data_IF_562959326601
#
_entry.id   IF_562959326601
#
_cell.length_a   1.000
_cell.length_b   1.000
_cell.length_c   1.000
_cell.angle_alpha   90.00
_cell.angle_beta   90.00
_cell.angle_gamma   90.00
#
_symmetry.space_group_name_H-M   'P 1'
#
loop_
_entity.id
_entity.type
_entity.pdbx_description
1 polymer ?
#
# COMPACT_ATOMS: atom_id res chain seq x y z
N UNK A 1 -5.59 19.74 -4.71
CA UNK A 1 -4.58 20.00 -3.76
C UNK A 1 -5.17 18.69 -2.65
N UNK A 2 -5.94 19.33 -1.68
CA UNK A 2 -5.99 18.44 -0.35
C UNK A 2 -6.46 17.22 -0.84
N UNK A 3 -7.64 16.30 -1.74
CA UNK A 3 -7.82 15.29 -2.16
C UNK A 3 -6.30 14.31 -1.90
N UNK A 4 -5.54 15.48 -2.99
CA UNK A 4 -3.88 14.31 -3.45
C UNK A 4 -3.23 14.26 -2.22
N UNK A 5 -3.29 15.37 -1.54
CA UNK A 5 -2.62 14.83 -0.11
C UNK A 5 -3.23 14.00 1.09
N UNK A 6 -4.49 14.50 0.48
CA UNK A 6 -4.75 13.02 1.79
C UNK A 6 -4.82 11.63 1.05
N UNK A 7 -4.69 11.65 0.03
CA UNK A 7 -4.61 9.79 -0.54
C UNK A 7 -3.55 9.57 -0.88
N UNK A 8 -2.45 10.78 -1.01
CA UNK A 8 -0.93 10.38 -0.47
C UNK A 8 -0.23 10.40 1.32
N UNK A 9 -1.30 10.82 2.13
CA UNK A 9 -1.37 10.36 3.38
C UNK A 9 -1.19 9.12 3.67
N UNK A 10 -2.58 8.90 3.09
CA UNK A 10 -3.16 7.34 3.59
C UNK A 10 -1.98 5.97 3.07
N UNK A 11 -1.49 6.53 1.83
CA UNK A 11 -0.63 5.62 0.82
C UNK A 11 0.79 5.23 1.61
N UNK A 12 0.82 6.39 1.96
CA UNK A 12 2.33 7.04 2.74
C UNK A 12 2.14 6.08 4.59
N UNK A 13 1.15 6.06 5.20
CA UNK A 13 0.39 5.60 6.62
C UNK A 13 0.69 3.76 6.14
N UNK A 14 -0.05 3.43 5.15
CA UNK A 14 0.09 2.12 4.72
C UNK A 14 1.32 1.69 4.75
N UNK A 15 1.94 2.29 3.75
CA UNK A 15 3.61 1.46 3.52
C UNK A 15 4.20 1.57 4.71
N UNK A 16 4.08 2.70 5.56
CA UNK A 16 4.72 2.60 6.92
C UNK A 16 4.74 1.49 7.62
N UNK A 17 2.98 1.21 7.99
CA UNK A 17 2.60 0.10 8.68
C UNK A 17 3.16 -1.49 8.49
N UNK A 18 2.88 -1.53 6.90
CA UNK A 18 3.19 -2.41 6.40
C UNK A 18 5.17 -2.84 6.13
N UNK A 19 5.82 -2.03 6.38
CA UNK A 19 7.31 -1.90 6.71
C UNK A 19 7.63 -1.64 8.18
N UNK A 20 6.76 -1.73 9.19
CA UNK A 20 7.31 -1.67 10.40
C UNK A 20 7.01 -3.73 10.78
N UNK A 21 5.76 -4.05 9.97
CA UNK A 21 5.22 -5.21 10.29
C UNK A 21 6.32 -6.28 9.59
N UNK A 22 7.12 -5.60 8.58
CA UNK A 22 7.36 -6.76 7.31
C UNK A 22 8.78 -5.67 6.87
N UNK A 23 10.19 -5.28 7.45
CA UNK A 23 11.15 -4.89 7.53
C UNK A 23 11.42 -5.29 5.95
N UNK A 24 12.97 -4.33 5.87
CA UNK A 24 13.75 -5.28 4.78
C UNK A 24 13.98 -5.91 5.34
N UNK A 25 14.66 -7.15 4.05
CA UNK A 25 15.73 -8.14 4.70
C UNK A 25 16.99 -7.41 5.30
N UNK A 26 17.46 -6.84 4.82
CA UNK A 26 19.17 -6.21 5.08
C UNK A 26 19.22 -5.19 6.48
N UNK A 27 17.96 -4.75 7.14
CA UNK A 27 17.68 -4.14 8.33
C UNK A 27 17.65 -5.01 9.32
N UNK A 28 17.06 -6.64 9.32
CA UNK A 28 16.73 -7.53 10.26
C UNK A 28 18.00 -7.74 11.53
N UNK A 29 19.29 -7.74 10.75
CA UNK A 29 20.73 -7.67 11.60
C UNK A 29 20.62 -6.27 12.68
N UNK A 30 19.76 -5.05 12.18
CA UNK A 30 20.06 -4.06 13.41
C UNK A 30 18.78 -3.99 14.10
N UNK A 31 17.89 -4.44 13.47
CA UNK A 31 16.78 -5.08 14.71
C UNK A 31 16.75 -6.56 15.87
N UNK A 32 17.39 -7.19 15.81
CA UNK A 32 18.39 -8.15 16.52
C UNK A 32 19.54 -7.62 16.93
N UNK A 33 19.89 -6.39 16.91
CA UNK A 33 20.87 -5.40 18.03
C UNK A 33 19.86 -4.38 19.03
N UNK A 34 19.34 -4.18 18.09
CA UNK A 34 18.36 -2.95 18.70
C UNK A 34 17.31 -3.23 19.56
N UNK A 35 17.09 -4.87 19.59
CA UNK A 35 16.05 -5.37 20.13
C UNK A 35 14.41 -4.61 19.63
N UNK A 36 14.88 -4.15 18.39
CA UNK A 36 13.49 -3.59 17.77
C UNK A 36 12.18 -5.04 17.53
N UNK A 37 11.21 -5.11 17.92
CA UNK A 37 10.18 -5.99 17.73
C UNK A 37 9.57 -5.80 16.49
N UNK A 38 9.07 -6.52 15.77
CA UNK A 38 8.39 -6.54 14.36
C UNK A 38 6.85 -6.46 14.78
N UNK A 39 5.96 -6.04 14.38
CA UNK A 39 4.32 -5.72 14.03
C UNK A 39 3.74 -6.58 14.11
N UNK A 40 4.29 -7.67 13.20
CA UNK A 40 3.46 -8.79 12.19
C UNK A 40 3.20 -10.65 13.23
N UNK A 41 2.36 -10.70 13.09
CA UNK A 41 2.34 -12.32 13.41
C UNK A 41 3.31 -13.19 13.00
N UNK A 42 3.48 -13.95 14.30
CA UNK A 42 4.49 -15.33 13.88
C UNK A 42 3.87 -16.20 12.36
N UNK A 43 5.76 -16.62 11.88
CA UNK A 43 4.62 -17.23 10.56
C UNK A 43 4.22 -16.27 9.39
N UNK A 44 4.00 -15.41 9.47
CA UNK A 44 3.97 -14.10 8.25
C UNK A 44 5.13 -13.72 7.72
N UNK A 45 5.20 -14.43 6.55
CA UNK A 45 6.89 -13.73 6.05
C UNK A 45 6.80 -13.20 4.43
N UNK A 46 7.40 -12.49 4.99
CA UNK A 46 7.94 -11.56 3.59
C UNK A 46 8.30 -12.35 2.39
N UNK A 47 7.79 -11.88 1.50
CA UNK A 47 8.28 -13.09 0.01
C UNK A 47 9.06 -11.77 -0.63
N UNK A 48 8.61 -10.04 -1.20
CA UNK A 48 9.48 -9.65 -1.93
C UNK A 48 8.70 -8.00 -1.56
N UNK A 49 8.55 -7.32 -2.67
CA UNK A 49 7.61 -6.24 -2.68
C UNK A 49 7.07 -6.76 -4.21
N UNK A 50 5.58 -5.77 -4.40
CA UNK A 50 4.37 -5.81 -5.08
C UNK A 50 3.68 -4.62 -5.39
N UNK A 51 3.34 -4.60 -6.99
CA UNK A 51 2.19 -3.66 -7.04
C UNK A 51 1.19 -4.19 -6.61
N UNK A 52 0.37 -3.36 -5.90
CA UNK A 52 -0.92 -4.22 -5.09
C UNK A 52 -2.33 -3.21 -5.38
N UNK A 53 -3.09 -3.27 -4.85
CA UNK A 53 -4.36 -2.33 -4.50
C UNK A 53 -4.34 -1.61 -3.01
N UNK A 54 -4.40 0.00 -2.89
CA UNK A 54 -4.07 0.40 -1.13
C UNK A 54 -5.69 -0.45 -0.59
N UNK A 55 -5.55 0.42 0.69
CA UNK A 55 -6.76 -0.91 1.43
C UNK A 55 -7.63 0.30 1.66
N UNK A 56 -7.08 1.64 1.30
CA UNK A 56 -8.44 2.71 1.05
C UNK A 56 -8.58 2.98 -0.72
N UNK A 57 -9.02 2.32 -0.99
CA UNK A 57 -9.07 2.49 -2.96
C UNK A 57 -9.97 3.77 -3.01
N UNK A 58 -9.32 5.09 -4.13
CA UNK A 58 -10.23 5.92 -4.66
C UNK A 58 -11.49 5.56 -5.35
N UNK A 59 -12.23 5.85 -4.88
CA UNK A 59 -13.94 5.85 -5.30
C UNK A 59 -13.99 6.51 -6.12
N UNK A 60 -13.83 6.89 -7.53
CA UNK A 60 -14.70 7.93 -8.26
C UNK A 60 -16.37 7.64 -8.17
N UNK A 61 -17.17 8.70 -7.28
CA UNK A 61 -18.42 8.98 -7.62
C UNK A 61 -19.02 8.89 -8.98
N UNK A 62 -19.74 8.31 -9.94
CA UNK A 62 -20.26 8.35 -11.11
C UNK A 62 -21.44 8.81 -11.03
N UNK A 63 -22.30 9.82 -10.33
CA UNK A 63 -23.60 10.22 -10.67
C UNK A 63 -23.53 11.42 -10.98
N UNK A 64 -22.69 11.27 -11.94
CA UNK A 64 -23.37 11.75 -13.18
C UNK A 64 -21.97 11.53 -14.71
N UNK A 65 -22.18 11.72 -15.48
CA UNK A 65 -21.73 11.60 -16.89
C UNK A 65 -20.74 12.08 -16.98
N UNK A 66 -19.22 11.62 -17.30
CA UNK A 66 -17.74 12.79 -16.75
C UNK A 66 -18.09 13.80 -18.11
N UNK A 67 -19.20 13.60 -19.38
CA UNK A 67 -19.26 14.92 -19.82
C UNK A 67 -20.14 16.28 -19.35
N UNK A 68 -20.76 16.02 -18.32
CA UNK A 68 -21.18 17.23 -17.49
C UNK A 68 -19.98 17.61 -16.40
N UNK A 69 -18.63 17.38 -16.59
CA UNK A 69 -17.56 17.76 -15.73
C UNK A 69 -16.97 18.91 -16.74
N UNK A 70 -16.44 19.87 -16.25
CA UNK A 70 -15.23 20.71 -16.52
C UNK A 70 -13.71 19.80 -17.23
N UNK A 71 -13.80 20.09 -18.64
CA UNK A 71 -13.02 19.40 -19.05
C UNK A 71 -11.52 18.92 -18.74
N UNK A 72 -11.00 19.95 -18.04
CA UNK A 72 -9.68 20.11 -17.07
C UNK A 72 -9.62 19.29 -15.73
N UNK A 73 -10.84 19.68 -15.07
CA UNK A 73 -11.43 18.77 -13.98
C UNK A 73 -11.41 17.57 -14.18
N UNK A 74 -12.42 17.18 -15.24
CA UNK A 74 -12.30 15.51 -15.56
C UNK A 74 -11.31 14.63 -16.07
N UNK A 75 -9.98 15.62 -16.82
CA UNK A 75 -9.04 15.19 -16.80
C UNK A 75 -7.93 15.27 -15.51
N UNK A 76 -7.46 15.90 -14.54
CA UNK A 76 -7.32 15.94 -13.16
C UNK A 76 -7.69 14.74 -12.51
N UNK A 77 -9.20 14.82 -12.15
CA UNK A 77 -9.70 13.53 -11.60
C UNK A 77 -9.02 12.40 -11.89
N UNK A 78 -8.96 11.90 -13.13
CA UNK A 78 -8.64 11.13 -13.64
C UNK A 78 -7.21 10.79 -13.68
N UNK A 79 -6.08 11.90 -13.75
CA UNK A 79 -4.71 11.61 -13.37
C UNK A 79 -4.92 11.39 -12.08
N UNK A 80 -4.98 11.85 -10.91
CA UNK A 80 -5.16 11.58 -9.47
C UNK A 80 -5.71 10.06 -9.24
N UNK A 81 -6.70 9.66 -10.02
CA UNK A 81 -7.46 8.25 -9.75
C UNK A 81 -6.05 7.35 -10.31
N UNK A 82 -5.69 7.23 -11.57
CA UNK A 82 -4.81 6.42 -11.75
C UNK A 82 -3.10 6.48 -11.15
N UNK A 83 -2.83 7.63 -10.86
CA UNK A 83 -1.71 7.88 -10.00
C UNK A 83 -1.54 6.98 -8.70
N UNK A 84 -2.90 7.13 -8.43
CA UNK A 84 -3.16 5.93 -6.80
C UNK A 84 -3.51 5.36 -6.65
N UNK A 85 -4.12 4.48 -8.19
CA UNK A 85 -4.75 3.22 -8.24
C UNK A 85 -3.73 1.91 -7.20
N UNK A 86 -2.69 2.19 -7.36
CA UNK A 86 -2.23 0.47 -7.11
C UNK A 86 -0.68 1.70 -5.78
N UNK A 87 -0.09 0.82 -5.05
CA UNK A 87 1.07 0.84 -4.40
C UNK A 87 2.10 0.08 -4.34
N UNK A 88 3.24 0.05 -4.30
CA UNK A 88 4.25 -0.66 -4.58
C UNK A 88 4.81 -1.40 -2.73
N UNK A 89 4.44 -1.89 -2.79
CA UNK A 89 4.70 -2.33 -0.72
C UNK A 89 5.34 -4.06 -0.61
N UNK A 90 5.36 -4.25 0.21
CA UNK A 90 5.77 -5.48 0.93
C UNK A 90 5.17 -6.49 0.61
N UNK A 91 5.24 -7.96 0.50
CA UNK A 91 3.92 -8.60 0.29
C UNK A 91 4.73 -9.51 1.13
N UNK A 92 3.81 -10.47 1.21
CA UNK A 92 4.07 -11.53 2.82
C UNK A 92 3.30 -12.85 2.53
N UNK A 93 3.82 -13.59 3.09
CA UNK A 93 2.61 -14.97 3.18
C UNK A 93 2.57 -15.71 4.45
N UNK A 94 1.42 -15.79 5.11
CA UNK A 94 1.11 -16.73 5.90
C UNK A 94 1.78 -18.01 5.67
N UNK A 95 2.70 -18.69 6.41
CA UNK A 95 3.40 -19.71 6.33
C UNK A 95 2.36 -21.15 6.74
N UNK A 96 1.48 -21.26 7.75
CA UNK A 96 0.81 -21.53 8.15
C UNK A 96 -0.68 -22.19 7.34
N UNK A 97 -0.76 -20.93 6.29
CA UNK A 97 -1.99 -21.29 5.09
C UNK A 97 -1.30 -22.38 4.09
N UNK A 98 0.22 -23.04 4.19
CA UNK A 98 0.50 -23.56 3.19
C UNK A 98 0.97 -24.98 3.74
N UNK A 99 0.29 -26.29 3.15
CA UNK A 99 0.87 -27.32 3.44
C UNK A 99 2.57 -27.78 3.26
N UNK A 100 2.72 -27.35 2.29
CA UNK A 100 4.22 -27.37 2.24
C UNK A 100 5.10 -25.87 1.26
N UNK A 101 6.06 -25.50 1.20
CA UNK A 101 6.80 -24.68 0.70
C UNK A 101 7.87 -25.23 -0.28
N UNK A 102 8.18 -24.95 -1.51
CA UNK A 102 8.99 -25.72 -1.74
C UNK A 102 9.62 -25.03 -2.74
#
# INVERSE_FOLDING_TARGET
DALKDSVQRSHDEQLQGMLAAHPHPQALWTHVHTGTDVTSEPGVVRIGTAVQTPDDPLEVPVNAPPEDLEPVSAMSLREVALRYATIEAPVSVELASFHCIV
#
